data_IF_026436017223
#
_entry.id   IF_026436017223
#
_cell.length_a   1.000
_cell.length_b   1.000
_cell.length_c   1.000
_cell.angle_alpha   90.00
_cell.angle_beta   90.00
_cell.angle_gamma   90.00
#
_symmetry.space_group_name_H-M   'P 1'
#
loop_
_entity.id
_entity.type
_entity.pdbx_description
1 polymer ?
#
# COMPACT_ATOMS: atom_id res chain seq x y z
N UNK A 1 0.97 -9.29 -4.87
CA UNK A 1 0.11 -9.26 -3.39
C UNK A 1 0.54 -10.62 -2.60
N UNK A 2 0.96 -10.38 -1.29
CA UNK A 2 0.75 -11.72 -0.40
C UNK A 2 -0.80 -11.83 0.32
N UNK A 3 -1.08 -13.01 0.37
CA UNK A 3 -2.18 -13.71 1.08
C UNK A 3 -1.61 -14.79 2.47
N UNK A 4 -3.08 -15.08 3.03
CA UNK A 4 -2.51 -16.08 4.00
C UNK A 4 -2.54 -17.53 3.33
N UNK A 5 -3.28 -17.79 2.03
CA UNK A 5 -3.31 -18.86 1.14
C UNK A 5 -1.77 -18.59 0.51
N UNK A 6 -0.79 -17.93 0.06
CA UNK A 6 -0.04 -18.09 -0.73
C UNK A 6 -0.12 -16.33 -1.26
N UNK A 7 0.77 -16.35 -2.24
CA UNK A 7 1.17 -15.26 -3.30
C UNK A 7 0.41 -15.34 -4.50
N UNK A 8 0.24 -13.95 -5.04
CA UNK A 8 -0.67 -13.34 -6.24
C UNK A 8 0.48 -12.73 -6.97
N UNK A 9 0.88 -13.42 -8.24
CA UNK A 9 1.72 -13.23 -8.97
C UNK A 9 1.29 -11.60 -9.51
N UNK A 10 1.59 -10.44 -10.07
CA UNK A 10 1.17 -9.64 -10.32
C UNK A 10 1.91 -8.93 -11.66
N UNK A 11 1.17 -8.23 -12.58
CA UNK A 11 1.73 -8.26 -13.98
C UNK A 11 2.16 -6.59 -14.22
N UNK A 12 3.60 -6.40 -14.00
CA UNK A 12 3.46 -4.77 -14.07
C UNK A 12 3.60 -4.29 -15.24
N UNK A 13 2.91 -3.06 -14.86
CA UNK A 13 2.38 -1.80 -15.62
C UNK A 13 3.57 -1.27 -16.97
N UNK A 14 4.74 -1.30 -16.14
CA UNK A 14 5.91 -0.57 -16.89
C UNK A 14 6.76 -1.53 -17.52
N UNK A 15 7.00 -1.68 -18.79
CA UNK A 15 8.26 -2.72 -19.91
C UNK A 15 9.36 -2.95 -18.89
N UNK A 16 10.37 -2.01 -18.07
CA UNK A 16 11.05 -1.95 -17.84
C UNK A 16 11.32 -2.63 -16.38
N UNK A 17 10.07 -3.09 -15.93
CA UNK A 17 9.72 -3.94 -14.56
C UNK A 17 9.11 -5.44 -14.89
N UNK A 18 9.15 -5.88 -16.43
CA UNK A 18 8.60 -7.17 -16.56
C UNK A 18 9.27 -8.13 -16.04
N UNK A 19 10.07 -8.15 -15.88
CA UNK A 19 10.71 -9.24 -15.22
C UNK A 19 11.25 -9.75 -13.62
N UNK A 20 9.81 -8.53 -12.89
CA UNK A 20 10.38 -8.45 -11.52
C UNK A 20 9.27 -9.57 -11.31
N UNK A 21 8.37 -10.12 -11.72
CA UNK A 21 7.16 -10.95 -11.59
C UNK A 21 7.93 -13.06 -11.43
N UNK A 22 8.66 -12.78 -11.89
CA UNK A 22 9.22 -14.17 -12.16
C UNK A 22 10.19 -14.17 -11.04
N UNK A 23 11.08 -13.42 -10.82
CA UNK A 23 12.01 -13.16 -10.40
C UNK A 23 11.66 -13.07 -8.30
N UNK A 24 10.24 -13.10 -8.49
CA UNK A 24 9.71 -12.43 -6.88
C UNK A 24 9.23 -13.80 -7.06
N UNK A 25 8.51 -14.36 -8.08
CA UNK A 25 7.91 -15.95 -7.77
C UNK A 25 8.91 -17.12 -7.61
N UNK A 26 10.39 -16.76 -8.02
CA UNK A 26 11.24 -17.92 -7.55
C UNK A 26 11.34 -18.45 -6.49
N UNK A 27 12.11 -16.64 -6.00
CA UNK A 27 11.91 -16.53 -4.16
C UNK A 27 11.25 -16.78 -3.58
N UNK A 28 9.92 -16.52 -3.61
CA UNK A 28 8.59 -17.32 -3.12
C UNK A 28 8.62 -18.80 -2.66
N UNK A 29 8.71 -19.47 -4.01
CA UNK A 29 9.18 -20.68 -4.09
C UNK A 29 10.46 -21.45 -3.55
N UNK A 30 11.17 -20.48 -3.07
CA UNK A 30 12.48 -21.08 -2.38
C UNK A 30 12.33 -20.69 -1.20
N UNK A 31 11.17 -20.07 -0.20
CA UNK A 31 10.92 -20.14 1.06
C UNK A 31 9.76 -20.76 1.15
N UNK A 32 8.86 -21.57 0.28
CA UNK A 32 8.07 -22.49 0.42
C UNK A 32 6.22 -22.14 0.60
N UNK A 33 6.65 -20.66 -0.03
CA UNK A 33 5.16 -19.78 -0.19
C UNK A 33 4.67 -20.05 -1.69
N UNK A 34 3.40 -20.60 -1.39
CA UNK A 34 2.73 -21.08 -2.34
C UNK A 34 2.25 -19.93 -3.72
N UNK A 35 2.25 -20.81 -4.97
CA UNK A 35 1.41 -19.70 -6.01
C UNK A 35 0.06 -19.89 -5.53
N UNK A 36 -0.66 -19.19 -5.18
CA UNK A 36 -1.87 -18.84 -5.31
C UNK A 36 -2.60 -18.30 -6.65
N UNK A 37 -2.45 -17.99 -7.31
CA UNK A 37 -2.59 -17.07 -8.67
C UNK A 37 -1.42 -15.85 -9.64
N UNK A 38 -2.05 -16.21 -10.78
CA UNK A 38 -1.43 -15.22 -10.95
C UNK A 38 -1.85 -14.37 -12.66
N UNK A 39 -1.79 -13.11 -12.48
CA UNK A 39 -2.16 -12.19 -13.55
C UNK A 39 -1.61 -12.29 -15.05
N UNK A 40 -2.76 -11.89 -15.67
CA UNK A 40 -2.33 -12.71 -17.27
C UNK A 40 -3.17 -11.65 -18.05
N UNK A 41 -2.97 -12.08 -19.34
CA UNK A 41 -3.46 -11.15 -20.48
C UNK A 41 -3.32 -9.53 -20.50
N UNK A 42 -4.39 -8.60 -20.53
CA UNK A 42 -3.54 -7.12 -20.63
C UNK A 42 -3.96 -6.61 -19.36
N UNK A 43 -4.04 -7.75 -17.92
CA UNK A 43 -4.01 -6.88 -17.16
C UNK A 43 -2.77 -6.76 -16.48
N UNK A 44 -3.09 -5.78 -15.58
CA UNK A 44 -1.62 -4.84 -15.18
C UNK A 44 -2.10 -4.25 -13.40
N UNK A 45 -1.17 -4.84 -12.38
CA UNK A 45 -1.33 -4.57 -10.86
C UNK A 45 0.21 -4.24 -10.67
N UNK A 46 0.17 -3.34 -10.04
CA UNK A 46 1.77 -2.80 -9.31
C UNK A 46 1.18 -2.78 -7.47
N UNK A 47 2.37 -3.84 -6.51
CA UNK A 47 1.95 -3.70 -5.19
C UNK A 47 1.45 -2.48 -4.60
N UNK A 48 1.98 -1.50 -5.02
CA UNK A 48 1.60 -0.06 -4.59
C UNK A 48 0.30 0.58 -4.62
N UNK A 49 -0.53 -0.08 -5.05
CA UNK A 49 -1.85 0.31 -5.73
C UNK A 49 -2.82 -0.36 -4.26
N UNK A 50 -2.33 -1.61 -3.90
CA UNK A 50 -3.07 -2.53 -2.86
C UNK A 50 -2.65 -1.90 -1.41
N UNK A 51 -3.57 -2.18 -0.66
CA UNK A 51 -3.81 -1.96 0.82
C UNK A 51 -4.73 -2.65 1.38
N UNK A 52 -4.39 -3.55 2.57
CA UNK A 52 -5.65 -4.13 3.44
C UNK A 52 -5.64 -3.98 4.21
N UNK A 53 -7.38 -3.58 4.11
CA UNK A 53 -7.89 -2.76 5.41
C UNK A 53 -8.36 -3.56 6.45
N UNK A 54 -8.55 -4.64 6.38
CA UNK A 54 -8.79 -6.54 7.11
C UNK A 54 -8.71 -7.35 6.94
N UNK A 55 -9.04 -8.35 7.29
CA UNK A 55 -8.42 -9.74 6.77
C UNK A 55 -9.38 -9.68 5.57
N UNK A 56 -10.65 -9.02 5.17
CA UNK A 56 -11.26 -9.75 4.29
C UNK A 56 -11.77 -8.82 3.07
N UNK A 57 -11.32 -7.56 3.70
CA UNK A 57 -11.00 -6.16 2.64
C UNK A 57 -9.73 -5.87 1.85
N UNK A 58 -9.69 -5.97 0.19
CA UNK A 58 -8.35 -5.68 -0.57
C UNK A 58 -9.19 -4.05 -0.82
N UNK A 59 -8.35 -3.37 -0.51
CA UNK A 59 -8.76 -1.82 -1.63
C UNK A 59 -7.59 -1.86 -2.21
N UNK A 60 -7.85 -1.58 -3.85
CA UNK A 60 -7.10 -1.61 -5.16
C UNK A 60 -7.22 0.10 -5.55
N UNK A 61 -6.25 0.47 -5.82
CA UNK A 61 -6.14 2.10 -6.18
C UNK A 61 -5.95 1.38 -7.94
N UNK A 62 -7.04 2.26 -9.10
CA UNK A 62 -7.47 1.75 -10.43
C UNK A 62 -6.84 3.18 -10.85
N UNK A 63 -5.72 3.10 -11.60
CA UNK A 63 -4.85 4.02 -12.55
C UNK A 63 -4.12 3.77 -13.45
N UNK A 64 -3.06 4.57 -13.86
CA UNK A 64 -2.11 4.00 -14.53
C UNK A 64 -1.08 2.91 -14.72
N UNK A 65 -1.09 2.03 -13.23
CA UNK A 65 -0.42 1.13 -13.17
C UNK A 65 -0.83 -0.46 -12.90
N UNK A 66 -2.10 0.12 -12.13
CA UNK A 66 -3.26 -1.18 -12.16
C UNK A 66 -4.75 -0.79 -13.00
N UNK A 67 -4.95 -1.92 -13.59
CA UNK A 67 -6.38 -1.48 -14.65
C UNK A 67 -7.43 -2.90 -14.21
N UNK A 68 -8.62 -2.27 -15.09
CA UNK A 68 -9.76 -2.47 -14.33
C UNK A 68 -9.79 -4.57 -14.25
N UNK A 69 -9.17 -4.65 -15.33
CA UNK A 69 -8.77 -6.52 -15.96
C UNK A 69 -7.83 -6.94 -14.90
N UNK A 70 -6.60 -6.49 -14.33
CA UNK A 70 -5.99 -6.67 -12.90
C UNK A 70 -6.87 -7.02 -11.41
N UNK A 71 -7.69 -5.83 -11.71
CA UNK A 71 -8.78 -5.32 -10.55
C UNK A 71 -9.81 -7.01 -10.35
N UNK A 72 -10.05 -7.14 -11.41
CA UNK A 72 -11.30 -7.75 -11.76
C UNK A 72 -10.67 -9.52 -11.93
N UNK A 73 -9.26 -9.46 -12.49
CA UNK A 73 -8.32 -11.33 -12.29
C UNK A 73 -8.32 -11.26 -10.53
N UNK A 74 -7.65 -10.40 -10.05
CA UNK A 74 -7.62 -10.53 -8.57
C UNK A 74 -9.09 -10.48 -7.62
N UNK A 75 -9.94 -10.10 -7.68
CA UNK A 75 -11.10 -10.13 -7.43
C UNK A 75 -11.80 -11.87 -7.67
N UNK A 76 -11.41 -12.22 -8.69
CA UNK A 76 -11.52 -13.87 -8.57
C UNK A 76 -10.92 -14.67 -8.00
N UNK A 77 -9.48 -14.55 -7.80
CA UNK A 77 -8.72 -15.09 -7.14
C UNK A 77 -8.99 -15.40 -5.81
N UNK A 78 -8.79 -14.15 -5.06
CA UNK A 78 -9.35 -13.64 -3.67
C UNK A 78 -10.93 -14.30 -3.22
N UNK A 79 -11.78 -14.06 -4.01
CA UNK A 79 -13.29 -14.63 -3.95
C UNK A 79 -13.41 -15.57 -2.86
N UNK A 80 -12.56 -16.83 -3.56
CA UNK A 80 -12.65 -18.42 -2.59
C UNK A 80 -12.33 -18.01 -1.41
N UNK A 81 -11.53 -17.08 -0.92
CA UNK A 81 -10.87 -16.42 0.34
C UNK A 81 -11.63 -16.15 1.13
N UNK A 82 -13.08 -15.57 0.54
CA UNK A 82 -13.93 -15.05 1.41
C UNK A 82 -13.30 -13.40 1.05
N UNK A 83 -12.52 -12.96 0.78
CA UNK A 83 -11.71 -11.57 0.52
C UNK A 83 -12.85 -10.37 -1.02
N UNK A 84 -13.18 -9.59 -0.27
CA UNK A 84 -13.66 -8.26 -1.12
C UNK A 84 -12.08 -7.22 -1.35
N UNK A 85 -12.63 -7.05 -2.75
CA UNK A 85 -12.18 -6.08 -3.76
C UNK A 85 -12.48 -4.89 -3.50
N UNK A 86 -11.97 -3.64 -2.64
CA UNK A 86 -12.66 -2.61 -3.04
C UNK A 86 -12.08 -1.61 -3.89
N UNK A 87 -12.33 -1.42 -5.04
CA UNK A 87 -11.72 -0.27 -6.15
C UNK A 87 -11.98 0.93 -5.93
N UNK A 88 -11.02 1.98 -6.13
CA UNK A 88 -10.95 3.23 -6.61
C UNK A 88 -10.05 4.35 -7.47
N UNK A 89 -10.56 4.50 -8.17
CA UNK A 89 -10.32 5.96 -9.09
C UNK A 89 -9.28 6.54 -8.39
N UNK A 90 -7.91 6.46 -8.82
CA UNK A 90 -6.68 7.29 -8.49
C UNK A 90 -6.91 8.67 -9.12
N UNK A 91 -6.18 9.72 -8.85
CA UNK A 91 -6.23 10.81 -9.43
C UNK A 91 -5.24 11.24 -10.18
N UNK A 92 -5.34 12.23 -11.35
CA UNK A 92 -4.72 12.15 -12.50
C UNK A 92 -3.39 12.40 -11.90
N UNK A 93 -3.09 12.75 -10.81
CA UNK A 93 -2.13 14.20 -10.52
C UNK A 93 -1.17 14.92 -11.64
N UNK A 94 0.43 14.29 -11.80
CA UNK A 94 1.42 15.11 -12.94
C UNK A 94 0.96 13.86 -13.93
N UNK A 95 0.14 13.10 -14.23
CA UNK A 95 -0.20 12.30 -14.94
C UNK A 95 0.45 10.88 -15.50
N UNK A 96 0.43 10.25 -16.61
CA UNK A 96 1.03 8.30 -16.10
C UNK A 96 2.39 8.40 -16.24
N UNK A 97 3.18 9.54 -16.22
CA UNK A 97 4.69 9.64 -16.54
C UNK A 97 5.40 9.50 -14.72
N UNK A 98 4.44 9.37 -13.81
CA UNK A 98 4.32 9.91 -12.70
C UNK A 98 4.21 8.94 -11.98
N UNK A 99 4.78 8.42 -10.62
CA UNK A 99 4.67 7.15 -9.91
C UNK A 99 4.11 7.30 -8.82
N UNK A 100 2.77 7.78 -9.22
CA UNK A 100 1.67 7.52 -7.91
C UNK A 100 0.87 6.36 -7.78
N UNK A 101 0.92 5.91 -6.44
CA UNK A 101 0.29 4.45 -6.23
C UNK A 101 -1.02 4.91 -5.32
N UNK A 102 -1.63 3.94 -4.84
CA UNK A 102 -2.68 4.19 -3.58
C UNK A 102 -1.87 4.47 -2.01
N UNK A 103 -0.52 3.86 -2.05
CA UNK A 103 0.05 3.92 -0.86
C UNK A 103 1.00 5.10 -0.58
N UNK A 104 1.14 5.59 -1.83
CA UNK A 104 1.82 7.31 -1.87
C UNK A 104 1.01 8.35 -0.96
N UNK A 105 -0.07 8.03 -0.92
CA UNK A 105 -0.83 9.10 -0.03
C UNK A 105 -2.03 8.68 1.12
N UNK A 106 -1.53 7.29 1.48
CA UNK A 106 -2.20 6.86 2.59
C UNK A 106 -1.54 5.31 3.12
N UNK A 107 -1.25 5.64 4.25
CA UNK A 107 -0.85 3.85 4.67
C UNK A 107 -1.27 3.80 6.67
N UNK A 108 -1.98 2.65 6.39
CA UNK A 108 -2.58 2.32 7.85
C UNK A 108 -1.55 2.04 8.93
N UNK A 109 -1.80 2.43 10.32
CA UNK A 109 -0.73 2.58 10.88
C UNK A 109 -1.49 1.44 12.20
N UNK A 110 -2.06 1.16 12.21
CA UNK A 110 -3.29 0.36 13.52
C UNK A 110 -4.67 0.15 12.41
N UNK A 111 -5.24 -0.59 13.04
CA UNK A 111 -7.07 -1.10 12.75
C UNK A 111 -7.67 -0.02 12.39
N UNK A 112 -7.76 0.72 13.37
CA UNK A 112 -8.39 2.25 13.33
C UNK A 112 -7.23 3.74 13.14
N UNK A 113 -6.33 3.60 12.34
CA UNK A 113 -5.67 4.74 12.18
C UNK A 113 -4.99 4.61 10.53
N UNK A 114 -4.66 5.53 10.10
CA UNK A 114 -4.34 5.88 8.77
C UNK A 114 -3.62 7.34 9.14
N UNK A 115 -2.12 7.03 8.69
CA UNK A 115 -1.84 8.73 7.37
C UNK A 115 -2.09 8.57 6.42
N UNK A 116 -2.16 9.90 6.15
CA UNK A 116 -3.33 10.88 5.01
C UNK A 116 -2.82 11.57 4.42
N UNK A 117 -2.76 11.98 2.81
CA UNK A 117 -2.75 13.20 2.38
C UNK A 117 -3.96 13.55 1.41
N UNK A 118 -4.81 14.00 2.64
CA UNK A 118 -6.51 13.83 2.35
C UNK A 118 -6.77 14.25 0.68
N UNK A 119 -5.77 15.40 0.47
CA UNK A 119 -6.19 16.15 -0.88
C UNK A 119 -6.43 15.25 -2.26
N UNK A 120 -5.45 13.91 -2.18
CA UNK A 120 -5.46 12.89 -2.94
C UNK A 120 -6.48 11.32 -2.61
N UNK A 121 -6.82 11.70 -1.66
CA UNK A 121 -7.99 10.65 -1.94
C UNK A 121 -9.38 10.48 -1.92
N UNK A 122 -9.59 9.61 -2.59
CA UNK A 122 -11.33 9.14 -3.34
C UNK A 122 -12.01 9.60 -2.37
N UNK A 123 -13.14 10.27 -2.78
CA UNK A 123 -13.84 10.51 -1.74
C UNK A 123 -14.41 9.74 -0.98
N UNK A 124 -15.43 8.35 -1.93
CA UNK A 124 -15.94 7.18 -1.35
C UNK A 124 -14.73 6.31 -0.64
N UNK A 125 -13.75 6.19 -0.92
CA UNK A 125 -12.61 6.07 0.07
C UNK A 125 -13.02 6.40 1.13
N UNK A 126 -12.57 7.71 1.38
CA UNK A 126 -12.66 8.63 2.96
C UNK A 126 -14.10 8.22 3.58
N UNK A 127 -15.02 8.24 3.03
CA UNK A 127 -15.96 8.14 3.79
C UNK A 127 -16.18 6.39 4.03
N UNK A 128 -15.45 5.51 3.19
CA UNK A 128 -15.50 4.45 4.11
C UNK A 128 -14.69 4.39 5.23
N UNK A 129 -13.67 4.76 5.17
CA UNK A 129 -13.01 4.91 6.36
C UNK A 129 -13.29 5.27 7.38
N UNK A 130 -13.84 6.29 7.56
CA UNK A 130 -14.44 6.91 8.60
C UNK A 130 -16.07 6.28 8.84
N UNK A 131 -16.77 5.24 8.13
CA UNK A 131 -18.24 4.42 8.47
C UNK A 131 -17.14 3.13 9.13
N UNK A 132 -16.06 2.96 8.90
CA UNK A 132 -14.99 2.30 9.79
C UNK A 132 -14.39 2.04 10.79
N UNK A 133 -14.92 4.10 11.17
CA UNK A 133 -14.00 4.06 12.30
C UNK A 133 -12.42 4.74 12.45
N UNK A 134 -11.91 4.17 11.29
CA UNK A 134 -10.48 4.94 10.92
C UNK A 134 -10.24 5.87 10.96
N UNK A 135 -9.48 6.57 12.04
CA UNK A 135 -9.27 7.85 12.21
C UNK A 135 -7.75 8.23 11.30
N UNK A 136 -7.74 9.52 10.90
CA UNK A 136 -6.82 9.62 10.30
C UNK A 136 -5.66 10.97 10.37
N UNK A 137 -4.44 10.88 10.52
CA UNK A 137 -3.62 11.53 10.83
C UNK A 137 -3.31 12.54 9.33
N UNK A 138 -3.91 13.57 8.86
CA UNK A 138 -3.30 13.85 7.89
C UNK A 138 -1.98 14.91 7.70
N UNK A 139 -1.18 14.56 6.70
CA UNK A 139 0.04 15.25 6.34
C UNK A 139 -0.18 16.98 5.94
N UNK A 140 0.48 17.81 6.17
CA UNK A 140 0.70 18.72 5.32
C UNK A 140 0.93 18.63 4.06
N UNK A 141 0.72 19.56 3.01
CA UNK A 141 1.21 19.61 1.90
C UNK A 141 2.62 19.46 2.10
N UNK A 142 3.28 20.56 2.48
CA UNK A 142 4.66 20.75 2.33
C UNK A 142 5.32 19.38 2.49
N UNK A 143 4.71 18.29 3.36
CA UNK A 143 5.27 16.96 3.82
C UNK A 143 5.07 15.93 2.73
N UNK A 144 4.03 16.37 1.78
CA UNK A 144 4.20 15.00 0.39
C UNK A 144 5.13 14.87 -0.40
N UNK A 145 6.35 16.31 -0.64
CA UNK A 145 7.58 15.95 -1.63
C UNK A 145 8.30 14.93 -0.91
N UNK A 146 8.31 15.14 0.72
CA UNK A 146 9.40 14.66 1.26
C UNK A 146 8.64 13.10 1.90
N UNK A 147 7.50 12.73 1.15
CA UNK A 147 6.97 11.62 1.36
C UNK A 147 6.40 11.29 2.85
N UNK A 148 5.66 12.20 3.67
CA UNK A 148 4.90 12.26 4.66
C UNK A 148 3.82 11.30 4.96
N UNK A 149 3.15 10.57 3.83
CA UNK A 149 2.60 9.32 4.11
C UNK A 149 3.31 8.11 3.76
N UNK A 150 4.36 7.90 3.32
CA UNK A 150 5.15 6.70 3.47
C UNK A 150 5.39 6.70 4.79
N UNK A 151 4.47 5.37 5.38
CA UNK A 151 4.80 5.33 7.06
C UNK A 151 4.73 4.06 7.09
N UNK A 152 5.51 3.04 7.38
CA UNK A 152 5.45 1.79 7.55
C UNK A 152 5.40 1.80 9.06
N UNK A 153 4.31 0.76 9.03
CA UNK A 153 4.23 0.28 10.70
C UNK A 153 4.38 -1.52 10.85
N UNK A 154 5.39 -1.50 11.73
CA UNK A 154 6.15 -2.64 12.30
C UNK A 154 5.72 -3.39 13.37
N UNK A 155 4.37 -2.59 13.93
CA UNK A 155 2.82 -3.14 14.76
C UNK A 155 1.97 -2.05 15.10
N UNK A 156 1.21 -2.44 15.72
CA UNK A 156 0.33 -1.73 16.24
C UNK A 156 0.64 -0.30 16.66
N UNK A 157 0.49 1.23 15.48
CA UNK A 157 0.86 2.11 16.40
C UNK A 157 2.55 2.82 16.72
N UNK A 158 2.81 1.21 16.09
CA UNK A 158 4.96 1.19 16.03
C UNK A 158 4.76 1.60 14.79
N UNK A 159 5.72 2.44 14.29
CA UNK A 159 5.51 3.65 13.14
C UNK A 159 7.02 3.78 12.52
N UNK A 160 7.13 3.91 11.33
CA UNK A 160 8.93 4.07 10.70
C UNK A 160 8.61 5.05 10.24
N UNK A 161 9.21 6.44 10.02
CA UNK A 161 8.68 7.74 8.77
C UNK A 161 10.08 8.25 8.41
N UNK A 162 10.59 8.66 7.41
CA UNK A 162 11.73 8.97 7.24
C UNK A 162 11.96 10.87 7.58
N UNK A 163 13.13 10.65 8.04
CA UNK A 163 13.50 12.22 8.67
C UNK A 163 13.17 13.55 7.35
N UNK A 164 12.91 14.52 8.05
CA UNK A 164 12.09 15.34 6.98
C UNK A 164 10.96 15.59 7.20
N UNK A 165 10.28 14.71 8.18
CA UNK A 165 8.58 15.00 8.41
C UNK A 165 8.32 15.31 9.68
N UNK A 166 8.15 16.38 9.93
CA UNK A 166 8.54 16.89 11.63
C UNK A 166 7.31 17.07 11.89
N UNK A 167 6.33 17.32 11.05
CA UNK A 167 5.14 17.82 11.49
C UNK A 167 3.95 16.65 11.54
N UNK A 168 4.38 15.52 10.60
CA UNK A 168 3.43 14.73 10.43
C UNK A 168 3.69 13.60 12.11
N UNK A 169 5.36 13.29 11.79
CA UNK A 169 6.03 12.77 13.14
C UNK A 169 5.01 13.23 14.45
N UNK A 170 5.06 14.43 14.84
CA UNK A 170 4.47 15.12 15.83
C UNK A 170 3.07 14.45 15.95
N UNK A 171 2.56 14.77 14.83
CA UNK A 171 1.03 14.35 14.81
C UNK A 171 0.65 12.98 14.62
N UNK A 172 1.70 12.10 14.38
CA UNK A 172 1.75 11.09 14.68
C UNK A 172 1.78 10.66 16.31
N UNK A 173 2.63 10.71 16.58
CA UNK A 173 2.67 10.83 18.31
C UNK A 173 1.88 11.46 19.30
N UNK A 174 1.65 12.45 19.07
CA UNK A 174 -0.25 12.70 19.56
C UNK A 174 -1.43 11.81 19.35
N UNK A 175 -1.16 11.40 17.61
CA UNK A 175 -2.35 10.30 17.90
C UNK A 175 -1.77 8.90 18.36
N UNK A 176 -0.78 8.75 19.51
CA UNK A 176 -0.55 7.84 20.13
C UNK A 176 0.22 6.54 19.88
N UNK A 177 0.62 7.44 18.49
CA UNK A 177 2.09 6.30 17.83
C UNK A 177 2.96 6.69 18.15
N UNK A 178 4.47 5.40 18.54
CA UNK A 178 5.68 5.35 18.95
C UNK A 178 6.52 5.56 17.25
N UNK A 179 6.91 6.46 16.91
CA UNK A 179 7.63 7.22 15.84
C UNK A 179 8.70 6.83 15.61
N UNK A 180 9.59 6.26 14.98
CA UNK A 180 11.13 5.83 14.75
C UNK A 180 11.41 6.96 13.39
N UNK A 181 11.98 7.59 13.50
CA UNK A 181 12.72 8.81 12.22
C UNK A 181 14.45 7.90 11.54
N UNK A 182 14.03 7.66 10.32
CA UNK A 182 14.94 6.76 9.38
C UNK A 182 15.81 7.86 8.27
N UNK A 183 17.07 8.44 8.49
CA UNK A 183 17.85 9.27 7.64
C UNK A 183 17.28 8.59 6.23
N UNK A 184 16.63 9.27 5.25
CA UNK A 184 15.98 8.97 3.73
C UNK A 184 17.06 9.74 2.39
N UNK A 185 18.45 10.23 2.95
CA UNK A 185 19.02 10.94 1.96
C UNK A 185 19.35 9.87 0.94
N UNK A 186 19.58 8.67 1.09
CA UNK A 186 20.57 7.96 -0.19
C UNK A 186 19.44 6.70 -0.73
N UNK A 187 18.25 6.51 -0.07
CA UNK A 187 17.14 5.38 -0.44
C UNK A 187 15.65 5.83 -1.15
N UNK A 188 14.80 7.51 -0.28
CA UNK A 188 13.84 7.41 -0.97
C UNK A 188 13.93 8.26 -2.30
N UNK A 189 14.90 9.49 -2.03
CA UNK A 189 14.54 10.60 -3.21
C UNK A 189 15.23 10.33 -4.43
N UNK A 190 16.27 8.78 -4.86
CA UNK A 190 16.16 8.97 -5.94
C UNK A 190 15.45 7.74 -6.37
N UNK A 191 14.61 7.21 -5.97
CA UNK A 191 13.44 5.96 -6.30
C UNK A 191 12.53 5.99 -6.27
N UNK A 192 12.06 7.16 -5.87
CA UNK A 192 10.40 7.53 -5.23
C UNK A 192 9.77 6.68 -4.81
N UNK A 193 10.22 6.15 -3.81
CA UNK A 193 10.07 4.76 -3.05
C UNK A 193 10.14 4.89 -1.14
N UNK A 194 9.89 5.11 -0.70
CA UNK A 194 9.75 5.16 0.96
C UNK A 194 9.49 4.33 1.47
N UNK A 195 9.91 3.61 3.00
CA UNK A 195 9.85 2.49 3.92
C UNK A 195 8.81 1.93 3.42
N UNK A 196 7.55 2.08 3.04
CA UNK A 196 6.76 1.57 2.79
C UNK A 196 6.69 0.49 1.40
N UNK A 197 7.42 1.39 0.41
CA UNK A 197 7.69 0.92 -0.81
C UNK A 197 8.50 -0.12 -0.90
N UNK A 198 9.44 -0.26 -0.17
CA UNK A 198 10.68 -1.05 0.64
C UNK A 198 10.47 -2.20 0.87
N UNK A 199 9.51 -2.19 1.50
CA UNK A 199 9.24 -3.25 2.42
C UNK A 199 7.62 -4.06 1.92
N UNK A 200 7.64 -5.22 2.26
CA UNK A 200 6.30 -6.48 1.94
C UNK A 200 5.87 -7.08 2.65
N UNK A 201 4.96 -6.83 3.64
CA UNK A 201 4.72 -7.95 4.65
C UNK A 201 4.68 -8.99 4.76
N UNK A 202 5.10 -10.38 4.47
CA UNK A 202 5.42 -11.66 4.48
C UNK A 202 4.01 -12.55 4.96
N UNK A 203 3.68 -11.55 5.90
CA UNK A 203 2.56 -12.32 6.77
C UNK A 203 1.67 -10.72 7.55
N UNK A 204 0.46 -10.58 6.90
CA UNK A 204 -0.33 -9.53 8.20
C UNK A 204 -0.28 -10.70 9.52
N UNK A 205 0.27 -9.68 10.07
CA UNK A 205 0.20 -9.64 11.70
C UNK A 205 -0.86 -10.47 12.05
N UNK A 206 -1.13 -11.65 12.68
CA UNK A 206 -2.70 -11.48 13.48
C UNK A 206 -2.97 -10.09 14.35
N UNK A 207 -4.07 -9.69 13.76
CA UNK A 207 -4.76 -8.22 15.11
C UNK A 207 -5.13 -9.20 15.97
N UNK A 208 -4.76 -10.02 16.80
CA UNK A 208 -6.02 -11.05 17.78
C UNK A 208 -5.86 -10.02 18.68
N UNK A 209 -6.97 -8.94 19.24
CA UNK A 209 -7.29 -8.31 20.26
C UNK A 209 -7.35 -9.66 21.60
N UNK A 210 -6.17 -9.49 22.16
CA UNK A 210 -6.54 -10.05 23.76
C UNK A 210 -7.45 -9.17 25.19
#
# INVERSE_FOLDING_TARGET
>A
LITKAGAIILQMGKKERAGEPEAFEDALKSWGVPTLGRLSGKATAEGGDFLWLDEKTLIAGRGFRTNQEGIDQLQEILQPLGVKVLAYDLPYWAGPGEVLHLMSFISLLDVDLAVVYKRLLPVAFYQLLLDRGIGLVEIPEEEFPTQGCNVLAISPRRVVILKGNPVTAKRLRQAGCFVYELPGEEIALKGSGGPTCLTRPSMPLPLSLS
#
